data_IF_700596667210
#
_entry.id   IF_700596667210
#
_cell.length_a   1.000
_cell.length_b   1.000
_cell.length_c   1.000
_cell.angle_alpha   90.00
_cell.angle_beta   90.00
_cell.angle_gamma   90.00
#
_symmetry.space_group_name_H-M   'P 1'
#
loop_
_entity.id
_entity.type
_entity.pdbx_description
1 polymer ?
#
# COMPACT_ATOMS: atom_id res chain seq x y z
N UNK A 1 16.35 8.15 -42.29
CA UNK A 1 15.26 7.26 -41.65
C UNK A 1 15.00 7.99 -40.52
N UNK A 2 14.66 9.45 -40.48
CA UNK A 2 14.86 10.24 -39.46
C UNK A 2 14.26 11.71 -39.69
N UNK A 3 12.91 11.46 -40.48
CA UNK A 3 12.42 12.43 -41.23
C UNK A 3 10.63 12.16 -40.86
N UNK A 4 10.24 11.38 -39.81
CA UNK A 4 8.92 11.00 -39.77
C UNK A 4 8.52 11.22 -38.26
N UNK A 5 8.87 11.81 -37.51
CA UNK A 5 9.01 11.68 -35.72
C UNK A 5 8.70 13.35 -35.62
N UNK A 6 9.34 14.77 -36.62
CA UNK A 6 8.93 15.91 -36.28
C UNK A 6 7.87 16.57 -36.37
N UNK A 7 6.79 15.83 -37.09
CA UNK A 7 5.30 16.21 -37.59
C UNK A 7 4.09 16.36 -37.04
N UNK A 8 4.56 15.01 -35.98
CA UNK A 8 3.45 14.82 -34.94
C UNK A 8 3.13 15.91 -33.53
N UNK A 9 4.34 16.46 -33.53
CA UNK A 9 4.13 17.58 -32.47
C UNK A 9 4.03 18.82 -32.67
N UNK A 10 4.16 19.29 -33.84
CA UNK A 10 3.35 20.51 -34.25
C UNK A 10 1.78 20.64 -34.27
N UNK A 11 1.49 19.61 -34.53
CA UNK A 11 -0.52 20.18 -34.15
C UNK A 11 -1.08 19.64 -32.71
N UNK A 12 -0.28 19.94 -31.95
CA UNK A 12 -0.66 19.63 -30.53
C UNK A 12 -0.55 20.87 -29.53
N UNK A 13 0.53 21.58 -30.11
CA UNK A 13 1.15 22.86 -29.25
C UNK A 13 0.52 24.42 -29.86
N UNK A 14 -0.21 24.29 -30.76
CA UNK A 14 -1.09 25.60 -31.63
C UNK A 14 -2.76 25.60 -30.96
N UNK A 15 -3.16 24.29 -30.33
CA UNK A 15 -4.49 24.27 -29.70
C UNK A 15 -4.64 25.11 -28.01
N UNK A 16 -3.74 25.51 -27.36
CA UNK A 16 -3.77 25.32 -26.25
C UNK A 16 -3.73 26.49 -25.51
N UNK A 17 -3.50 28.12 -26.44
CA UNK A 17 -2.90 28.85 -26.46
C UNK A 17 -3.91 30.62 -26.34
N UNK A 18 -5.54 30.23 -26.91
CA UNK A 18 -6.66 31.24 -26.87
C UNK A 18 -7.58 30.56 -25.98
N UNK A 19 -7.74 30.88 -24.46
CA UNK A 19 -8.87 31.43 -23.92
C UNK A 19 -8.22 31.60 -22.09
N UNK A 20 -7.77 31.85 -21.79
CA UNK A 20 -6.87 32.50 -20.36
C UNK A 20 -7.45 33.91 -20.32
N UNK A 21 -8.91 34.35 -19.91
CA UNK A 21 -8.49 35.78 -19.38
C UNK A 21 -8.07 35.96 -18.23
N UNK A 22 -6.69 36.38 -18.08
CA UNK A 22 -5.78 37.38 -17.16
C UNK A 22 -6.95 38.20 -16.49
N UNK A 23 -6.75 37.99 -15.24
CA UNK A 23 -7.31 38.95 -14.16
C UNK A 23 -8.88 38.34 -14.38
N UNK A 24 -9.05 37.41 -13.29
CA UNK A 24 -10.17 37.30 -12.38
C UNK A 24 -9.78 37.86 -11.10
N UNK A 25 -10.39 38.60 -10.61
CA UNK A 25 -10.05 39.62 -9.53
C UNK A 25 -10.03 38.60 -7.79
N UNK A 26 -8.94 38.28 -7.06
CA UNK A 26 -9.54 37.96 -5.92
C UNK A 26 -10.78 37.61 -5.03
N UNK A 27 -12.07 39.04 -5.24
CA UNK A 27 -12.84 39.03 -4.60
C UNK A 27 -14.01 37.78 -5.69
N UNK A 28 -13.86 37.50 -6.39
CA UNK A 28 -14.86 36.54 -7.09
C UNK A 28 -14.94 34.89 -5.98
N UNK A 29 -13.71 34.41 -5.83
CA UNK A 29 -13.76 33.47 -4.82
C UNK A 29 -14.53 33.46 -3.58
N UNK A 30 -14.25 34.34 -2.77
CA UNK A 30 -15.69 34.88 -1.93
C UNK A 30 -16.31 34.99 -2.19
N UNK A 31 -17.30 35.73 -3.16
CA UNK A 31 -18.55 35.09 -3.60
C UNK A 31 -19.07 34.22 -3.92
N UNK A 32 -18.15 33.32 -4.42
CA UNK A 32 -18.43 31.94 -4.56
C UNK A 32 -18.73 31.20 -3.02
N UNK A 33 -18.02 30.88 -2.01
CA UNK A 33 -18.08 30.63 -1.12
C UNK A 33 -19.33 30.79 -0.21
N UNK A 34 -19.84 32.65 -0.51
CA UNK A 34 -20.86 32.93 0.15
C UNK A 34 -22.25 32.65 -0.89
N UNK A 35 -22.30 32.35 -1.91
CA UNK A 35 -23.32 31.88 -2.63
C UNK A 35 -23.18 30.02 -2.00
N UNK A 36 -22.48 29.74 -1.83
CA UNK A 36 -22.70 27.85 -1.65
C UNK A 36 -23.07 27.99 -0.02
N UNK A 37 -22.47 29.03 1.18
CA UNK A 37 -23.23 29.34 2.37
C UNK A 37 -24.28 29.35 2.30
N UNK A 38 -25.35 30.29 1.67
CA UNK A 38 -26.58 31.14 1.71
C UNK A 38 -27.22 29.97 1.13
N UNK A 39 -27.24 29.28 0.13
CA UNK A 39 -27.74 27.74 0.19
C UNK A 39 -27.92 27.11 0.63
N UNK A 40 -26.80 26.60 2.07
CA UNK A 40 -26.77 25.75 2.87
C UNK A 40 -27.76 26.45 3.99
N UNK A 41 -27.50 27.85 4.21
CA UNK A 41 -28.23 28.15 5.49
C UNK A 41 -29.70 28.09 4.91
N UNK A 42 -30.78 28.23 3.80
CA UNK A 42 -32.01 27.77 3.03
C UNK A 42 -32.29 26.64 3.40
N UNK A 43 -31.01 25.85 2.79
CA UNK A 43 -31.92 24.12 2.79
C UNK A 43 -31.65 23.41 4.88
N UNK A 44 -30.72 24.33 5.92
CA UNK A 44 -30.81 23.86 7.32
C UNK A 44 -31.10 25.18 7.78
N UNK A 45 -32.13 26.12 8.02
CA UNK A 45 -31.84 27.08 8.75
C UNK A 45 -31.67 26.86 10.56
N UNK A 46 -30.76 27.56 10.74
CA UNK A 46 -30.25 27.32 12.54
C UNK A 46 -29.75 26.26 13.14
N UNK A 47 -28.72 25.71 12.29
CA UNK A 47 -28.14 24.77 12.80
C UNK A 47 -26.65 24.47 12.27
N UNK A 48 -26.23 25.73 11.71
CA UNK A 48 -24.54 25.49 11.60
C UNK A 48 -23.96 27.20 12.08
N UNK A 49 -23.88 27.30 12.90
CA UNK A 49 -22.70 28.69 13.73
C UNK A 49 -21.53 27.93 13.51
N UNK A 50 -20.74 27.84 12.56
CA UNK A 50 -18.84 27.20 12.40
C UNK A 50 -18.56 27.52 13.61
N UNK A 51 -17.66 26.81 14.04
CA UNK A 51 -16.80 26.89 14.89
C UNK A 51 -15.29 28.15 15.00
N UNK A 52 -15.59 28.67 15.80
CA UNK A 52 -14.40 29.84 15.41
C UNK A 52 -13.18 28.19 15.08
N UNK A 53 -12.01 28.96 14.55
CA UNK A 53 -10.79 28.21 13.72
C UNK A 53 -10.38 27.64 14.88
N UNK A 54 -9.78 26.02 14.93
CA UNK A 54 -9.29 25.67 16.19
C UNK A 54 -8.15 26.11 16.21
N UNK A 55 -7.89 26.36 17.51
CA UNK A 55 -6.71 27.73 17.99
C UNK A 55 -5.08 26.19 18.12
N UNK A 56 -4.88 27.17 17.58
CA UNK A 56 -3.13 26.31 17.25
C UNK A 56 -2.84 25.62 18.68
N UNK A 57 -3.08 24.50 19.18
CA UNK A 57 -2.90 24.14 20.37
C UNK A 57 -1.62 22.98 19.70
N UNK A 58 -0.58 23.02 20.02
CA UNK A 58 0.70 21.95 20.00
C UNK A 58 0.05 20.63 20.28
N UNK A 59 0.55 19.71 19.20
CA UNK A 59 -0.03 18.73 19.69
C UNK A 59 0.41 18.01 21.21
N UNK A 60 -0.55 17.20 21.76
CA UNK A 60 -0.29 16.82 23.12
C UNK A 60 0.92 15.99 23.02
N UNK A 61 2.15 15.99 23.43
CA UNK A 61 3.75 14.85 23.41
C UNK A 61 3.45 13.79 23.77
N UNK A 62 2.07 13.21 23.62
CA UNK A 62 2.12 11.31 23.24
C UNK A 62 1.72 11.14 22.09
N UNK A 63 1.10 11.97 21.38
CA UNK A 63 0.41 12.01 19.99
C UNK A 63 1.58 12.21 19.46
N UNK A 64 2.70 12.89 19.50
CA UNK A 64 3.85 13.20 18.82
C UNK A 64 5.27 11.89 18.97
N UNK A 65 4.93 11.36 20.73
CA UNK A 65 6.04 10.61 20.80
C UNK A 65 4.92 8.82 19.36
N UNK A 66 3.94 9.16 20.11
CA UNK A 66 3.42 7.73 19.21
C UNK A 66 3.78 7.97 17.49
N UNK A 67 3.21 9.29 17.08
CA UNK A 67 3.79 9.29 15.37
C UNK A 67 5.27 8.65 15.23
N UNK A 68 6.42 9.35 16.11
CA UNK A 68 8.16 8.83 16.24
C UNK A 68 7.62 7.38 16.30
N UNK A 69 7.43 6.58 17.10
CA UNK A 69 7.53 5.29 17.37
C UNK A 69 7.01 4.44 15.82
N UNK A 70 5.57 4.92 15.62
CA UNK A 70 5.65 4.07 14.25
C UNK A 70 6.51 4.58 13.04
N UNK A 71 6.57 5.72 12.69
CA UNK A 71 7.68 6.20 11.56
C UNK A 71 9.29 5.30 11.95
N UNK A 72 9.88 4.82 13.16
CA UNK A 72 11.00 4.14 13.75
C UNK A 72 10.39 2.60 12.96
N UNK A 73 9.19 2.47 13.27
CA UNK A 73 8.89 1.15 13.27
C UNK A 73 8.65 0.45 11.33
N UNK A 74 8.53 1.74 10.80
CA UNK A 74 8.60 1.68 9.31
C UNK A 74 9.89 1.71 8.81
N UNK A 75 10.81 2.49 9.32
CA UNK A 75 12.45 2.35 9.13
C UNK A 75 12.71 0.71 9.22
N UNK A 76 12.36 -0.24 10.06
CA UNK A 76 12.71 -1.34 10.51
C UNK A 76 13.46 -2.24 9.20
N UNK A 77 14.53 -2.47 8.59
CA UNK A 77 15.48 -2.56 7.40
C UNK A 77 14.66 -4.39 7.75
N UNK A 78 15.41 -4.51 6.48
CA UNK A 78 14.97 -6.05 6.07
C UNK A 78 15.57 -7.36 6.99
N UNK A 79 17.31 -6.89 7.09
CA UNK A 79 17.70 -7.90 8.12
C UNK A 79 17.39 -7.80 9.22
N UNK A 80 16.73 -7.20 9.72
CA UNK A 80 15.97 -6.93 11.20
C UNK A 80 15.08 -7.91 11.48
N UNK A 81 14.61 -8.31 10.73
CA UNK A 81 13.38 -9.55 10.60
C UNK A 81 13.38 -10.44 9.57
N UNK A 82 14.29 -10.55 8.62
CA UNK A 82 14.53 -12.15 7.92
C UNK A 82 16.01 -12.21 7.72
N UNK A 83 15.84 -13.25 7.97
CA UNK A 83 17.10 -13.75 7.69
C UNK A 83 17.23 -14.87 6.36
N UNK A 84 18.39 -14.66 5.76
CA UNK A 84 18.80 -15.81 4.39
C UNK A 84 19.47 -16.46 4.77
N UNK A 85 19.48 -17.53 4.04
CA UNK A 85 21.03 -18.36 3.86
C UNK A 85 22.00 -17.68 3.62
N UNK A 86 22.69 -18.84 3.16
CA UNK A 86 24.57 -17.92 2.74
C UNK A 86 24.36 -17.96 1.94
N UNK A 87 23.86 -18.75 0.53
CA UNK A 87 23.66 -18.10 -0.81
C UNK A 87 22.44 -16.53 -0.71
N UNK A 88 21.97 -16.33 -0.43
CA UNK A 88 20.80 -15.11 -0.14
C UNK A 88 20.14 -15.77 -1.15
N UNK A 89 19.58 -16.79 -1.29
CA UNK A 89 18.86 -17.24 -2.33
C UNK A 89 17.52 -17.58 -1.51
N UNK A 90 17.30 -17.88 -0.17
CA UNK A 90 16.14 -18.53 0.61
C UNK A 90 15.76 -17.71 1.85
N UNK A 91 14.91 -17.73 2.38
CA UNK A 91 14.98 -17.83 3.92
C UNK A 91 14.78 -18.47 4.62
N UNK A 92 15.55 -18.46 5.91
CA UNK A 92 15.86 -19.20 6.95
C UNK A 92 15.10 -18.91 7.91
N UNK A 93 14.85 -17.63 8.23
CA UNK A 93 13.88 -17.03 10.01
C UNK A 93 13.40 -15.56 8.69
N UNK A 94 12.19 -15.62 9.42
CA UNK A 94 11.30 -16.63 10.48
C UNK A 94 11.05 -17.74 9.85
N UNK A 95 10.09 -18.73 11.07
CA UNK A 95 9.66 -19.97 10.62
C UNK A 95 8.94 -19.93 9.88
N UNK A 96 8.07 -19.07 9.64
CA UNK A 96 6.92 -18.91 8.26
C UNK A 96 7.72 -19.09 6.72
N UNK A 97 8.62 -18.24 7.14
CA UNK A 97 9.38 -18.13 5.44
C UNK A 97 10.18 -19.33 5.16
N UNK A 98 10.38 -19.96 6.01
CA UNK A 98 11.79 -20.75 5.99
C UNK A 98 11.82 -21.89 4.60
N UNK A 99 12.25 -21.59 3.72
CA UNK A 99 12.11 -22.72 2.25
C UNK A 99 12.27 -21.79 1.31
N UNK A 100 11.28 -20.37 1.80
CA UNK A 100 10.82 -19.70 0.80
C UNK A 100 11.93 -18.66 -0.21
N UNK A 101 12.00 -18.96 -1.73
CA UNK A 101 13.05 -18.49 -2.58
C UNK A 101 12.55 -16.46 -2.32
N UNK A 102 13.76 -16.04 -2.37
CA UNK A 102 14.02 -14.52 -1.85
C UNK A 102 13.43 -13.73 -3.59
N UNK A 103 14.05 -14.68 -5.20
CA UNK A 103 13.52 -14.54 -6.24
C UNK A 103 12.10 -14.98 -6.52
N UNK A 104 11.56 -14.77 -7.55
CA UNK A 104 10.48 -14.99 -7.88
C UNK A 104 10.12 -16.49 -7.82
N UNK A 105 8.90 -16.79 -8.07
CA UNK A 105 8.77 -18.69 -8.22
C UNK A 105 7.80 -18.56 -9.58
N UNK A 106 8.98 -19.31 -10.55
CA UNK A 106 8.71 -19.72 -11.81
C UNK A 106 7.58 -21.22 -11.72
N UNK A 107 6.54 -21.21 -12.42
CA UNK A 107 5.44 -22.39 -12.20
C UNK A 107 5.85 -23.41 -12.78
N UNK A 108 7.34 -23.46 -13.03
CA UNK A 108 8.52 -25.22 -13.12
C UNK A 108 9.29 -24.93 -12.88
N UNK A 109 9.72 -23.96 -11.59
CA UNK A 109 11.09 -24.14 -10.65
C UNK A 109 10.76 -24.96 -9.42
N UNK A 110 12.17 -25.62 -8.83
CA UNK A 110 12.16 -25.99 -7.79
C UNK A 110 11.44 -25.75 -6.73
N UNK A 111 10.87 -24.17 -6.78
CA UNK A 111 9.94 -24.02 -5.65
C UNK A 111 8.20 -24.24 -6.03
N UNK A 112 8.09 -24.54 -7.38
CA UNK A 112 6.83 -24.85 -7.69
C UNK A 112 5.81 -26.23 -6.86
N UNK A 113 5.03 -25.99 -6.38
CA UNK A 113 3.92 -27.33 -6.37
C UNK A 113 2.96 -27.14 -7.61
N UNK A 114 3.07 -28.44 -8.00
CA UNK A 114 2.24 -29.04 -9.44
C UNK A 114 0.48 -29.10 -8.61
N UNK A 115 0.29 -28.79 -7.78
CA UNK A 115 -0.85 -28.62 -7.41
C UNK A 115 -1.42 -27.30 -7.56
N UNK A 116 -0.24 -26.07 -7.75
CA UNK A 116 -0.94 -24.69 -7.34
C UNK A 116 -1.41 -24.44 -8.68
N UNK A 117 -2.17 -23.41 -8.53
CA UNK A 117 -2.95 -22.82 -10.01
C UNK A 117 -1.78 -22.16 -10.17
N UNK A 118 -2.09 -21.75 -11.76
CA UNK A 118 -1.53 -20.86 -12.50
C UNK A 118 -1.61 -19.00 -11.53
N UNK A 119 -0.73 -17.99 -11.88
CA UNK A 119 -1.45 -16.88 -12.00
C UNK A 119 -2.20 -16.43 -13.28
N UNK A 120 -1.75 -16.96 -14.42
CA UNK A 120 -2.60 -16.76 -15.71
C UNK A 120 -3.79 -16.77 -15.41
N UNK A 121 -4.41 -17.58 -14.71
CA UNK A 121 -5.85 -18.13 -14.59
C UNK A 121 -6.82 -16.35 -14.59
N UNK A 122 -5.74 -15.57 -13.68
CA UNK A 122 -6.72 -13.72 -14.00
C UNK A 122 -6.04 -12.90 -15.19
N UNK A 123 -5.51 -13.69 -16.14
CA UNK A 123 -6.03 -13.26 -17.51
C UNK A 123 -7.62 -13.21 -18.20
N UNK A 124 -8.07 -14.42 -17.73
CA UNK A 124 -9.33 -14.60 -17.94
C UNK A 124 -10.27 -14.06 -16.95
N UNK A 125 -11.25 -13.02 -17.35
CA UNK A 125 -11.88 -12.23 -16.39
C UNK A 125 -13.42 -12.92 -16.44
N UNK A 126 -13.37 -14.08 -17.32
CA UNK A 126 -14.56 -14.10 -16.82
C UNK A 126 -14.81 -15.73 -15.94
N UNK A 127 -13.81 -15.98 -15.46
CA UNK A 127 -13.78 -17.04 -14.47
C UNK A 127 -13.64 -16.11 -13.37
N UNK A 128 -14.61 -16.54 -12.02
CA UNK A 128 -14.60 -16.39 -10.37
C UNK A 128 -13.28 -16.90 -9.63
N UNK A 129 -12.78 -16.27 -8.47
CA UNK A 129 -12.06 -16.53 -7.61
C UNK A 129 -12.71 -17.77 -7.59
N UNK A 130 -12.18 -18.85 -6.51
CA UNK A 130 -12.27 -20.04 -6.03
C UNK A 130 -13.59 -19.81 -4.79
N UNK A 131 -14.16 -20.70 -5.08
CA UNK A 131 -14.97 -20.05 -3.73
C UNK A 131 -15.98 -19.06 -3.87
N UNK A 132 -15.82 -18.07 -5.21
CA UNK A 132 -16.68 -16.97 -5.01
C UNK A 132 -17.87 -16.69 -5.78
N UNK A 133 -18.87 -16.45 -5.64
CA UNK A 133 -20.12 -16.48 -6.37
C UNK A 133 -19.82 -15.33 -7.43
N UNK A 134 -19.03 -14.35 -7.21
CA UNK A 134 -18.71 -13.52 -7.77
C UNK A 134 -17.67 -13.08 -8.70
N UNK A 135 -17.94 -12.53 -9.95
CA UNK A 135 -16.84 -12.62 -11.00
C UNK A 135 -15.76 -11.62 -10.75
N UNK A 136 -14.63 -12.10 -11.41
CA UNK A 136 -13.53 -11.35 -11.38
C UNK A 136 -14.15 -9.68 -12.70
N UNK A 137 -13.79 -8.83 -11.67
CA UNK A 137 -13.55 -7.69 -12.56
C UNK A 137 -12.81 -7.27 -13.40
N UNK A 138 -12.42 -6.35 -14.66
CA UNK A 138 -11.66 -6.72 -15.67
C UNK A 138 -10.81 -5.49 -14.67
N UNK A 139 -10.81 -4.60 -14.08
CA UNK A 139 -9.66 -4.08 -13.40
C UNK A 139 -9.32 -4.37 -12.25
N UNK A 140 -9.69 -5.69 -11.47
CA UNK A 140 -8.83 -6.62 -10.68
C UNK A 140 -7.98 -7.43 -11.10
N UNK A 141 -8.91 -7.96 -12.23
CA UNK A 141 -7.37 -9.06 -13.37
C UNK A 141 -6.01 -7.99 -13.77
N UNK A 142 -6.51 -6.89 -13.95
CA UNK A 142 -5.24 -5.81 -14.60
C UNK A 142 -3.98 -5.48 -13.75
N UNK A 143 -4.36 -5.17 -12.21
CA UNK A 143 -4.26 -4.78 -10.86
C UNK A 143 -3.06 -6.15 -10.39
N UNK A 144 -3.92 -7.54 -10.54
CA UNK A 144 -3.46 -8.76 -10.27
C UNK A 144 -1.67 -8.96 -11.10
N UNK A 145 -2.19 -9.14 -12.32
CA UNK A 145 -1.58 -9.17 -13.44
C UNK A 145 -0.02 -8.16 -13.64
N UNK A 146 -0.39 -6.79 -12.97
CA UNK A 146 0.25 -5.80 -12.64
C UNK A 146 1.07 -6.02 -11.55
N UNK A 147 1.37 -6.59 -10.84
CA UNK A 147 1.98 -7.21 -9.20
C UNK A 147 2.49 -8.11 -9.19
N UNK A 148 1.96 -9.06 -10.09
CA UNK A 148 1.90 -10.65 -9.73
C UNK A 148 1.88 -11.38 -10.76
N UNK A 149 1.66 -10.74 -12.04
CA UNK A 149 2.15 -11.40 -13.07
C UNK A 149 3.39 -11.67 -14.28
N UNK A 150 3.73 -12.08 -14.83
CA UNK A 150 5.14 -12.08 -15.58
C UNK A 150 6.25 -11.32 -15.58
N UNK A 151 6.15 -10.20 -15.49
CA UNK A 151 6.76 -8.64 -15.36
C UNK A 151 7.12 -8.41 -14.03
N UNK A 152 6.01 -9.57 -12.76
CA UNK A 152 6.27 -8.65 -11.38
C UNK A 152 7.69 -9.83 -10.83
N UNK A 153 8.49 -9.25 -9.73
CA UNK A 153 9.34 -9.28 -8.80
C UNK A 153 9.08 -10.76 -8.20
N UNK A 154 7.67 -10.73 -7.84
CA UNK A 154 7.45 -11.89 -7.08
C UNK A 154 5.65 -12.46 -7.25
N UNK A 155 6.01 -13.65 -6.90
CA UNK A 155 4.75 -14.71 -7.09
C UNK A 155 3.98 -14.42 -5.84
N UNK A 156 2.74 -14.76 -5.72
CA UNK A 156 1.85 -14.86 -4.47
C UNK A 156 1.98 -15.72 -3.41
N UNK A 157 2.17 -17.09 -4.24
CA UNK A 157 2.89 -18.36 -3.41
C UNK A 157 4.04 -17.94 -2.64
N UNK A 158 4.65 -16.79 -3.21
CA UNK A 158 5.78 -16.34 -2.22
C UNK A 158 5.32 -15.45 -0.79
N UNK A 159 4.18 -15.52 -0.38
CA UNK A 159 3.87 -14.57 0.96
C UNK A 159 4.49 -15.19 1.90
N UNK A 160 4.02 -16.72 2.30
CA UNK A 160 4.45 -17.66 3.24
C UNK A 160 5.04 -19.04 2.94
N UNK A 161 5.62 -19.87 3.44
CA UNK A 161 6.39 -20.72 2.99
C UNK A 161 5.33 -21.80 2.54
N UNK A 162 5.22 -22.67 1.68
CA UNK A 162 4.52 -23.44 1.27
C UNK A 162 3.64 -24.61 2.51
N UNK A 163 4.24 -25.23 3.01
CA UNK A 163 3.20 -25.91 4.26
C UNK A 163 2.12 -24.94 4.80
N UNK A 164 2.37 -23.62 4.57
CA UNK A 164 1.56 -23.04 5.34
C UNK A 164 0.09 -22.10 3.99
N UNK A 165 0.45 -22.81 2.82
CA UNK A 165 -0.56 -22.55 1.98
C UNK A 165 -1.62 -23.68 1.69
N UNK A 166 -2.79 -22.99 0.92
CA UNK A 166 -3.37 -24.39 0.45
C UNK A 166 -3.03 -25.06 -0.22
N UNK A 167 -3.57 -25.83 -0.70
CA UNK A 167 -3.08 -27.29 -1.83
C UNK A 167 -2.96 -27.01 -3.09
N UNK A 168 -3.82 -25.81 -3.97
CA UNK A 168 -3.85 -24.87 -4.55
C UNK A 168 -2.99 -23.52 -4.73
N UNK A 169 -2.40 -23.45 -3.73
CA UNK A 169 -1.90 -22.02 -3.30
C UNK A 169 -2.63 -21.04 -3.33
N UNK A 170 -1.86 -19.64 -3.73
CA UNK A 170 -3.08 -18.32 -3.20
C UNK A 170 -3.24 -17.53 -4.92
N UNK A 171 -2.71 -18.12 -6.03
CA UNK A 171 -3.49 -17.62 -7.31
C UNK A 171 -4.55 -17.50 -7.21
N UNK A 172 -4.97 -18.61 -7.19
CA UNK A 172 -6.78 -18.45 -7.63
C UNK A 172 -7.73 -18.80 -6.46
N UNK A 173 -7.23 -17.71 -5.34
CA UNK A 173 -7.94 -17.40 -4.05
C UNK A 173 -8.24 -15.54 -4.46
N UNK A 174 -9.28 -15.05 -3.47
CA UNK A 174 -9.31 -13.64 -3.64
C UNK A 174 -7.90 -12.56 -2.78
N UNK A 175 -7.37 -13.35 -2.56
CA UNK A 175 -6.13 -13.02 -1.72
C UNK A 175 -5.31 -12.04 -2.84
N UNK A 176 -4.46 -12.20 -3.92
CA UNK A 176 -3.76 -11.38 -4.60
C UNK A 176 -4.57 -10.34 -5.11
N UNK A 177 -5.99 -10.07 -5.26
CA UNK A 177 -7.07 -8.72 -4.96
C UNK A 177 -7.07 -7.99 -3.71
N UNK A 178 -7.37 -8.39 -2.98
CA UNK A 178 -7.14 -7.86 -1.30
C UNK A 178 -5.49 -7.39 -1.20
N UNK A 179 -4.74 -8.02 -1.80
CA UNK A 179 -3.09 -7.81 -1.29
C UNK A 179 -2.37 -6.23 -2.38
N UNK A 180 -3.00 -6.11 -3.60
CA UNK A 180 -2.74 -4.87 -4.03
C UNK A 180 -2.78 -3.61 -4.46
N UNK A 181 -4.28 -3.49 -3.62
CA UNK A 181 -4.33 -1.80 -3.36
C UNK A 181 -3.11 -1.60 -1.43
N UNK A 182 -2.42 -2.97 -0.90
CA UNK A 182 -1.33 -2.51 0.04
C UNK A 182 -0.23 -2.20 -0.77
N UNK A 183 -0.02 -2.78 -1.79
CA UNK A 183 1.48 -3.01 -2.48
C UNK A 183 1.61 -1.51 -3.14
N UNK A 184 0.20 -1.22 -3.78
CA UNK A 184 0.13 -0.01 -4.48
C UNK A 184 0.41 1.65 -3.23
N UNK A 185 0.17 1.36 -2.26
CA UNK A 185 -0.13 2.52 -1.20
C UNK A 185 1.16 2.53 -0.82
N UNK A 186 1.81 1.29 -0.68
CA UNK A 186 3.01 1.25 0.24
C UNK A 186 3.64 1.49 -0.44
N UNK A 187 4.37 1.55 -1.60
CA UNK A 187 5.65 1.99 -2.94
C UNK A 187 5.84 3.64 -2.49
N UNK A 188 4.90 4.12 -2.77
CA UNK A 188 5.40 5.44 -2.43
C UNK A 188 5.91 6.02 -0.93
N UNK A 189 5.94 4.97 -0.23
CA UNK A 189 6.69 5.64 1.42
C UNK A 189 7.67 4.60 1.25
N UNK A 190 8.00 3.41 0.34
CA UNK A 190 9.18 3.12 -0.05
C UNK A 190 10.29 3.71 -0.55
N UNK A 191 9.83 4.23 -1.90
CA UNK A 191 10.30 5.06 -2.75
C UNK A 191 10.95 6.31 -2.10
N UNK A 192 10.31 6.42 -1.23
CA UNK A 192 10.59 8.03 -0.42
C UNK A 192 11.72 7.59 0.56
N UNK A 193 11.61 6.12 1.19
CA UNK A 193 12.89 6.00 2.32
C UNK A 193 12.23 5.78 3.28
N UNK A 194 10.60 6.50 3.57
CA UNK A 194 9.98 6.37 5.23
C UNK A 194 9.66 4.68 5.64
N UNK A 195 9.42 3.42 4.40
CA UNK A 195 9.23 1.92 4.78
C UNK A 195 10.69 1.81 3.93
N UNK A 196 11.35 1.14 4.93
CA UNK A 196 12.77 0.84 4.69
C UNK A 196 13.08 -0.75 3.77
N UNK A 197 11.60 -1.59 4.14
CA UNK A 197 11.75 -2.77 3.69
C UNK A 197 10.72 -2.54 2.12
N UNK A 198 10.65 -3.66 1.18
CA UNK A 198 10.18 -3.49 -0.22
C UNK A 198 8.20 -3.60 0.51
N UNK A 199 7.48 -3.32 -0.48
CA UNK A 199 6.10 -3.40 0.09
C UNK A 199 5.40 -4.54 0.20
N UNK A 200 5.90 -6.03 -0.23
CA UNK A 200 5.81 -7.21 -0.33
C UNK A 200 6.23 -8.04 1.19
N UNK A 201 7.64 -7.60 1.31
CA UNK A 201 8.49 -7.83 2.72
C UNK A 201 8.13 -6.99 3.76
N UNK A 202 7.38 -6.04 3.94
CA UNK A 202 6.47 -5.57 4.86
C UNK A 202 5.28 -6.52 4.83
N UNK A 203 4.65 -6.64 3.76
CA UNK A 203 3.14 -7.19 4.30
C UNK A 203 3.72 -8.53 4.89
N UNK A 204 4.25 -9.10 4.46
CA UNK A 204 4.90 -10.45 4.77
C UNK A 204 5.35 -10.52 6.67
N UNK A 205 6.25 -9.73 6.61
CA UNK A 205 6.20 -9.55 8.24
C UNK A 205 4.89 -9.13 9.29
N UNK A 206 4.15 -8.38 8.51
CA UNK A 206 2.79 -7.97 9.53
C UNK A 206 2.11 -9.21 9.46
N UNK A 207 2.06 -9.96 8.33
CA UNK A 207 1.24 -11.19 8.51
C UNK A 207 2.07 -12.10 9.49
N UNK A 208 3.14 -12.23 9.73
CA UNK A 208 3.77 -13.26 10.46
C UNK A 208 3.58 -12.64 12.06
N UNK A 209 4.02 -11.93 11.99
CA UNK A 209 4.05 -11.28 13.38
C UNK A 209 1.97 -11.34 14.19
N UNK A 210 1.08 -11.14 12.82
CA UNK A 210 -0.01 -11.30 13.11
C UNK A 210 -0.53 -12.90 13.69
N UNK A 211 0.51 -13.70 12.83
CA UNK A 211 0.46 -15.49 12.78
C UNK A 211 0.50 -15.37 14.48
N UNK A 212 1.68 -14.92 14.73
CA UNK A 212 2.85 -15.83 15.94
C UNK A 212 1.70 -14.75 16.97
N UNK A 213 1.08 -13.13 16.96
CA UNK A 213 0.23 -12.75 18.39
C UNK A 213 -1.35 -14.47 18.49
N UNK A 214 -1.56 -14.77 17.74
CA UNK A 214 -2.67 -15.92 17.68
C UNK A 214 -2.72 -16.90 18.59
N UNK A 215 -0.83 -17.28 17.76
CA UNK A 215 -0.79 -18.48 18.37
C UNK A 215 -0.98 -18.67 19.95
N UNK A 216 -0.43 -17.84 20.87
CA UNK A 216 -0.34 -17.15 22.45
C UNK A 216 -2.15 -18.00 22.58
N UNK A 217 -3.01 -18.12 21.59
CA UNK A 217 -4.41 -17.69 22.09
C UNK A 217 -5.06 -19.39 20.77
N UNK A 218 -4.84 -20.21 21.54
CA UNK A 218 -4.90 -21.93 20.96
C UNK A 218 -4.95 -22.23 19.56
N UNK A 219 -4.15 -23.10 19.10
CA UNK A 219 -4.36 -23.95 17.93
C UNK A 219 -5.39 -24.71 18.15
N UNK A 220 -6.24 -25.43 16.83
CA UNK A 220 -5.49 -24.88 15.39
C UNK A 220 -6.08 -24.77 14.92
N UNK A 221 -6.15 -23.51 13.97
CA UNK A 221 -6.79 -22.87 12.89
C UNK A 221 -5.70 -23.14 11.82
N UNK A 222 -5.88 -23.73 10.86
CA UNK A 222 -4.68 -23.52 9.70
C UNK A 222 -4.43 -22.58 9.48
N UNK A 223 -3.47 -22.35 8.72
CA UNK A 223 -2.59 -20.96 8.45
C UNK A 223 -3.56 -20.43 7.31
N UNK A 224 -4.12 -21.41 6.53
CA UNK A 224 -5.05 -21.05 5.51
C UNK A 224 -6.62 -20.12 5.99
N UNK A 225 -6.69 -20.12 7.13
CA UNK A 225 -8.02 -18.93 7.86
C UNK A 225 -7.17 -17.70 8.36
N UNK A 226 -5.70 -17.78 8.72
CA UNK A 226 -5.19 -16.69 9.13
C UNK A 226 -4.70 -15.51 7.81
N UNK A 227 -4.24 -16.29 6.53
CA UNK A 227 -4.16 -15.42 5.52
C UNK A 227 -5.10 -15.13 5.05
N UNK A 228 -6.51 -15.71 4.69
CA UNK A 228 -7.87 -15.19 4.69
C UNK A 228 -8.39 -14.16 5.72
N UNK A 229 -7.98 -14.09 6.16
CA UNK A 229 -8.21 -12.71 7.75
C UNK A 229 -7.37 -12.07 7.47
N UNK A 230 -7.05 -11.70 6.34
CA UNK A 230 -6.07 -10.98 6.51
C UNK A 230 -6.58 -9.27 5.69
N UNK A 231 -7.26 -8.84 6.32
CA UNK A 231 -8.42 -7.74 6.10
C UNK A 231 -7.38 -6.43 6.77
N UNK A 232 -6.27 -6.08 6.39
CA UNK A 232 -5.50 -5.38 6.76
C UNK A 232 -6.07 -3.74 6.96
N UNK A 233 -7.89 -3.64 6.36
CA UNK A 233 -7.47 -2.00 6.47
C UNK A 233 -9.21 -2.30 6.68
N UNK A 234 -9.90 -3.24 7.78
CA UNK A 234 -11.53 -2.64 8.48
C UNK A 234 -11.00 -2.36 10.00
N UNK A 235 -12.04 -1.68 10.37
CA UNK A 235 -11.64 -0.77 11.84
C UNK A 235 -11.46 -1.61 13.28
N UNK A 236 -11.82 -2.81 12.40
CA UNK A 236 -11.58 -4.16 13.79
C UNK A 236 -10.11 -4.92 13.77
N UNK A 237 -9.30 -4.61 12.83
CA UNK A 237 -7.91 -5.37 12.42
C UNK A 237 -7.11 -4.70 13.39
N UNK A 238 -6.49 -5.21 14.35
CA UNK A 238 -5.61 -4.93 15.47
C UNK A 238 -3.72 -4.59 14.83
N UNK A 239 -3.73 -4.31 13.78
CA UNK A 239 -2.23 -4.42 13.49
C UNK A 239 -2.41 -2.89 13.04
N UNK A 240 -1.96 -2.03 14.18
CA UNK A 240 -1.80 -0.28 13.91
C UNK A 240 -0.60 0.11 13.11
N UNK A 241 0.11 -0.72 12.99
CA UNK A 241 1.69 -0.17 12.53
C UNK A 241 1.09 -0.01 10.63
N UNK A 242 0.26 -0.92 10.31
CA UNK A 242 -0.32 -1.15 8.88
C UNK A 242 -0.99 -0.14 8.48
N UNK A 243 -1.96 0.20 9.34
CA UNK A 243 -3.09 0.90 9.43
C UNK A 243 -2.20 2.46 9.24
N UNK A 244 -1.21 2.73 10.07
CA UNK A 244 -0.15 3.68 10.31
C UNK A 244 -0.08 4.09 8.71
N UNK A 245 1.03 2.80 8.39
CA UNK A 245 1.54 3.19 6.97
C UNK A 245 0.38 3.21 5.57
N UNK A 246 -0.97 2.49 5.66
CA UNK A 246 -1.84 2.96 4.86
C UNK A 246 -2.87 4.14 4.79
N UNK A 247 -2.85 4.75 5.98
CA UNK A 247 -3.12 5.78 6.22
C UNK A 247 -2.07 7.16 5.93
N UNK A 248 -0.97 6.26 5.98
CA UNK A 248 0.50 7.50 5.07
C UNK A 248 0.43 7.71 3.99
N UNK A 249 0.19 6.77 3.47
CA UNK A 249 0.46 6.25 1.60
C UNK A 249 -0.46 7.00 1.30
N UNK A 250 -1.59 7.13 2.06
CA UNK A 250 -3.14 7.68 1.18
C UNK A 250 -3.37 9.31 1.49
N UNK A 251 -2.14 9.82 2.13
CA UNK A 251 -1.95 11.67 2.23
C UNK A 251 -1.75 11.77 1.27
N UNK A 252 -2.86 13.29 1.05
CA UNK A 252 -3.11 14.19 -0.03
C UNK A 252 -1.32 14.80 -0.33
N UNK A 253 -0.79 15.13 -1.99
CA UNK A 253 0.22 15.10 -1.95
C UNK A 253 0.60 16.21 -1.36
N UNK A 254 -0.40 17.07 -0.80
CA UNK A 254 0.56 18.27 0.06
C UNK A 254 0.59 17.86 1.71
N UNK A 255 0.03 17.71 2.06
CA UNK A 255 -0.11 16.80 3.32
C UNK A 255 1.21 15.58 3.25
N UNK A 256 1.28 14.88 1.88
CA UNK A 256 2.85 14.24 2.19
C UNK A 256 3.81 14.78 2.32
N UNK A 257 4.18 15.73 1.48
CA UNK A 257 5.17 17.16 1.46
C UNK A 257 5.41 17.85 2.61
N UNK A 258 4.11 18.01 3.30
CA UNK A 258 4.71 18.57 4.95
C UNK A 258 4.92 17.67 5.86
N UNK A 259 4.80 16.69 5.61
CA UNK A 259 5.16 15.32 6.44
C UNK A 259 6.65 15.28 6.35
N UNK A 260 7.26 15.38 5.39
CA UNK A 260 8.56 14.55 4.86
C UNK A 260 9.19 15.69 5.04
N UNK A 261 8.79 17.05 4.41
CA UNK A 261 9.52 18.26 5.51
C UNK A 261 9.91 18.14 6.75
N UNK A 262 8.97 18.05 7.65
CA UNK A 262 8.71 17.28 9.25
C UNK A 262 9.72 16.43 9.41
N UNK A 263 9.55 14.93 8.75
CA UNK A 263 10.35 13.81 9.08
C UNK A 263 12.00 14.13 9.07
N UNK A 264 12.41 14.90 7.50
CA UNK A 264 13.84 15.58 7.16
C UNK A 264 14.54 16.19 8.15
N UNK A 265 13.13 17.22 8.40
CA UNK A 265 14.15 18.45 9.64
C UNK A 265 14.44 17.54 11.10
N UNK A 266 13.65 16.63 11.28
CA UNK A 266 14.04 15.39 12.79
C UNK A 266 14.77 14.75 12.75
N UNK A 267 15.49 14.15 11.17
CA UNK A 267 16.24 13.34 11.40
C UNK A 267 17.37 13.61 11.18
N UNK A 268 17.61 14.57 10.69
CA UNK A 268 18.97 15.79 10.39
C UNK A 268 19.03 16.24 11.85
N UNK A 269 18.35 16.69 12.27
CA UNK A 269 19.21 17.04 14.04
C UNK A 269 19.77 16.49 14.65
N UNK A 270 18.45 14.60 14.95
CA UNK A 270 19.90 13.60 15.65
C UNK A 270 21.17 13.38 15.12
N UNK A 271 21.67 13.80 13.60
CA UNK A 271 22.76 13.77 13.32
C UNK A 271 23.86 14.62 13.77
N UNK A 272 23.44 15.94 14.42
CA UNK A 272 24.01 16.44 14.66
C UNK A 272 24.94 16.59 16.07
N UNK A 273 23.89 15.77 16.74
CA UNK A 273 24.22 15.74 18.53
C UNK A 273 25.01 14.28 18.72
N UNK A 274 25.79 13.50 17.82
CA UNK A 274 26.37 12.40 17.72
C UNK A 274 28.17 12.63 17.72
N UNK A 275 28.69 14.02 17.27
CA UNK A 275 30.20 14.24 17.02
C UNK A 275 30.08 14.85 18.44
#
# INVERSE_FOLDING_TARGET
MEAYFEQTTHDLEEGYQEAVPNSVPRRNCLQAGRAFERRLEKIYPGKMKMPRAPRKEKPPEREFKYVQDMVNLLATPFERVFKLDESQATFISPALMRGVPVGKIEEKGEHWQSSWCSIDIWKDHTKGPRNSFVKRTKGECEKVMANFGPEADFHPNQLLTAVALPSDGLCNSRLPVDICPYLETLKPLHDAGVLKMRPLDFIRWRVIDKFNQRKKNVWPKPVKSAVRNLRFGSQKTRDHLMRYAMRLGNLHPIEWEEFMDEYRRKNSTSQQDED
#
